data_IF_253169332707
#
_entry.id   IF_253169332707
#
_cell.length_a   1.000
_cell.length_b   1.000
_cell.length_c   1.000
_cell.angle_alpha   90.00
_cell.angle_beta   90.00
_cell.angle_gamma   90.00
#
_symmetry.space_group_name_H-M   'P 1'
#
loop_
_entity.id
_entity.type
_entity.pdbx_description
1 polymer ?
#
# COMPACT_ATOMS: atom_id res chain seq x y z
N UNK A 1 -14.21 17.66 4.45
CA UNK A 1 -14.02 15.69 3.48
C UNK A 1 -12.83 15.58 4.56
N UNK A 2 -12.82 14.48 4.81
CA UNK A 2 -11.50 14.45 5.79
C UNK A 2 -10.17 13.89 4.82
N UNK A 3 -8.99 14.19 5.27
CA UNK A 3 -7.72 13.78 4.35
C UNK A 3 -7.44 12.23 4.48
N UNK A 4 -8.37 11.68 3.65
CA UNK A 4 -8.20 10.17 3.83
C UNK A 4 -7.20 9.32 3.27
N UNK A 5 -5.94 9.19 4.30
CA UNK A 5 -5.18 8.29 4.40
C UNK A 5 -4.73 7.83 3.22
N UNK A 6 -4.01 8.29 2.21
CA UNK A 6 -3.12 7.78 0.97
C UNK A 6 -2.84 6.36 1.30
N UNK A 7 -1.69 6.37 2.61
CA UNK A 7 -1.53 4.67 3.12
C UNK A 7 -2.32 3.52 3.08
N UNK A 8 -3.58 3.52 2.87
CA UNK A 8 -4.72 2.53 2.97
C UNK A 8 -5.26 2.15 1.37
N UNK A 9 -4.67 3.72 0.80
CA UNK A 9 -5.17 2.78 -0.82
C UNK A 9 -3.29 2.15 -1.59
N UNK A 10 -2.51 2.78 -1.01
CA UNK A 10 -0.82 1.90 -1.15
C UNK A 10 -1.25 0.50 -0.94
N UNK A 11 -1.77 -0.03 0.43
CA UNK A 11 -2.49 -1.40 0.93
C UNK A 11 -3.28 -1.90 0.19
N UNK A 12 -4.51 -1.42 -0.19
CA UNK A 12 -5.58 -2.06 -1.17
C UNK A 12 -4.91 -2.46 -2.16
N UNK A 13 -4.06 -1.83 -2.78
CA UNK A 13 -3.35 -1.88 -4.43
C UNK A 13 -2.66 -2.98 -4.34
N UNK A 14 -1.58 -3.44 -3.06
CA UNK A 14 -0.93 -4.50 -2.92
C UNK A 14 -1.44 -5.94 -2.64
N UNK A 15 -2.73 -5.74 -2.08
CA UNK A 15 -3.36 -6.75 -1.82
C UNK A 15 -4.77 -7.24 -3.19
N UNK A 16 -4.82 -6.52 -3.98
CA UNK A 16 -5.34 -6.47 -4.60
C UNK A 16 -4.79 -7.16 -6.36
N UNK A 17 -3.57 -6.45 -6.40
CA UNK A 17 -2.52 -7.06 -7.47
C UNK A 17 -2.05 -8.28 -6.65
N UNK A 18 -1.63 -8.58 -5.21
CA UNK A 18 -1.06 -10.05 -5.38
C UNK A 18 -2.11 -11.00 -5.49
N UNK A 19 -3.20 -10.97 -4.88
CA UNK A 19 -4.48 -11.87 -4.68
C UNK A 19 -4.71 -12.32 -6.41
N UNK A 20 -4.52 -11.21 -7.03
CA UNK A 20 -4.75 -11.68 -9.44
C UNK A 20 -3.72 -12.24 -9.57
N UNK A 21 -2.31 -12.31 -8.76
CA UNK A 21 -1.21 -12.46 -9.37
C UNK A 21 -0.68 -14.02 -8.50
N UNK A 22 -1.39 -14.16 -7.45
CA UNK A 22 -1.46 -15.08 -6.79
C UNK A 22 -2.08 -16.46 -7.15
N UNK A 23 -3.19 -16.25 -7.37
CA UNK A 23 -4.49 -17.04 -8.11
C UNK A 23 -4.18 -17.26 -9.43
N UNK A 24 -3.07 -16.41 -10.25
CA UNK A 24 -3.03 -16.89 -11.78
C UNK A 24 -1.54 -17.69 -11.45
N UNK A 25 -0.54 -17.80 -10.42
CA UNK A 25 0.48 -18.67 -10.22
C UNK A 25 0.32 -20.12 -9.38
N UNK A 26 -0.92 -20.46 -8.67
CA UNK A 26 -1.75 -21.25 -8.13
C UNK A 26 -0.70 -21.08 -6.79
N UNK A 27 0.00 -20.20 -6.53
CA UNK A 27 0.21 -19.73 -4.77
C UNK A 27 -0.06 -18.50 -3.96
N UNK A 28 -1.46 -18.41 -3.79
CA UNK A 28 -1.86 -17.27 -3.50
C UNK A 28 -1.12 -16.91 -1.98
N UNK A 29 -0.78 -17.59 -1.29
CA UNK A 29 0.35 -17.64 0.13
C UNK A 29 1.49 -16.75 -0.02
N UNK A 30 2.23 -17.21 -1.07
CA UNK A 30 3.29 -16.36 -1.18
C UNK A 30 3.11 -14.99 -1.95
N UNK A 31 2.22 -14.65 -2.87
CA UNK A 31 1.85 -13.33 -3.41
C UNK A 31 1.14 -12.57 -2.35
N UNK A 32 0.18 -13.32 -2.19
CA UNK A 32 -0.26 -12.45 -0.80
C UNK A 32 0.12 -11.74 0.40
N UNK A 33 1.37 -13.03 0.79
CA UNK A 33 2.74 -12.01 1.71
C UNK A 33 2.95 -11.18 1.11
N UNK A 34 3.71 -11.27 -0.23
CA UNK A 34 4.48 -10.17 -0.61
C UNK A 34 3.88 -8.81 -1.31
N UNK A 35 2.07 -9.25 -1.79
CA UNK A 35 1.71 -8.03 -2.12
C UNK A 35 1.29 -7.21 -0.78
N UNK A 36 1.21 -7.66 0.40
CA UNK A 36 0.74 -6.64 1.55
C UNK A 36 2.07 -6.43 1.92
N UNK A 37 3.48 -6.88 1.85
CA UNK A 37 4.50 -6.25 2.16
C UNK A 37 5.11 -5.36 1.01
N UNK A 38 4.90 -5.53 0.08
CA UNK A 38 5.19 -4.37 -0.64
C UNK A 38 4.17 -3.05 -1.09
N UNK A 39 2.92 -3.44 -0.75
CA UNK A 39 1.76 -2.35 -0.97
C UNK A 39 1.84 -1.87 0.81
N UNK A 40 2.57 -1.90 1.49
CA UNK A 40 2.52 -1.08 2.98
C UNK A 40 3.76 -1.14 2.96
N UNK A 41 4.80 -1.64 2.16
CA UNK A 41 6.11 -0.74 2.82
C UNK A 41 6.28 0.45 1.23
N UNK A 42 5.76 0.84 0.43
CA UNK A 42 5.77 1.54 -0.62
C UNK A 42 5.12 2.64 -0.11
N UNK A 43 3.53 1.84 0.72
CA UNK A 43 2.41 2.95 1.22
C UNK A 43 3.30 3.48 2.26
N UNK A 44 3.64 3.06 2.96
CA UNK A 44 4.73 3.68 4.39
C UNK A 44 5.74 4.73 3.82
N UNK A 45 6.87 4.24 2.74
CA UNK A 45 7.58 4.92 2.43
C UNK A 45 7.13 6.52 1.53
N UNK A 46 5.80 6.07 1.00
CA UNK A 46 4.95 7.41 0.59
C UNK A 46 4.24 8.08 1.90
N UNK A 47 4.11 7.80 3.00
CA UNK A 47 3.36 8.73 3.58
C UNK A 47 4.60 9.41 4.72
N UNK A 48 5.72 8.60 4.36
CA UNK A 48 7.02 9.20 5.55
C UNK A 48 7.68 10.22 4.10
N UNK A 49 7.47 10.53 3.29
CA UNK A 49 7.45 11.30 2.02
C UNK A 49 6.43 12.52 2.37
N UNK A 50 5.30 12.24 2.09
CA UNK A 50 4.05 12.93 2.31
C UNK A 50 4.23 13.93 3.51
N UNK A 51 4.74 13.05 5.15
CA UNK A 51 4.89 13.88 6.07
C UNK A 51 6.07 14.80 5.84
N UNK A 52 7.01 14.90 5.30
CA UNK A 52 7.93 15.71 5.25
C UNK A 52 7.63 17.04 4.27
N UNK A 53 6.01 17.18 4.36
CA UNK A 53 5.58 18.26 3.08
C UNK A 53 4.40 19.14 4.08
N UNK A 54 3.97 18.97 5.34
CA UNK A 54 3.22 19.11 5.92
C UNK A 54 3.46 20.42 6.98
N UNK A 55 4.25 21.13 6.88
CA UNK A 55 4.83 22.49 7.68
C UNK A 55 4.61 23.43 7.74
N UNK A 56 3.50 23.71 6.79
CA UNK A 56 2.66 24.46 6.78
C UNK A 56 2.02 25.02 8.14
N UNK A 57 1.85 25.64 8.72
CA UNK A 57 0.82 26.19 9.59
C UNK A 57 0.24 27.31 9.18
N UNK A 58 -1.09 26.95 8.89
CA UNK A 58 -2.27 28.18 8.98
C UNK A 58 -2.93 28.63 10.27
#
# INVERSE_FOLDING_TARGET
>A
MKPEKKTTLGAAYGVAFGVIIGALTDNIGLWLSLGIAIGCGIGSYLDQQEKGNTNDPK
#
